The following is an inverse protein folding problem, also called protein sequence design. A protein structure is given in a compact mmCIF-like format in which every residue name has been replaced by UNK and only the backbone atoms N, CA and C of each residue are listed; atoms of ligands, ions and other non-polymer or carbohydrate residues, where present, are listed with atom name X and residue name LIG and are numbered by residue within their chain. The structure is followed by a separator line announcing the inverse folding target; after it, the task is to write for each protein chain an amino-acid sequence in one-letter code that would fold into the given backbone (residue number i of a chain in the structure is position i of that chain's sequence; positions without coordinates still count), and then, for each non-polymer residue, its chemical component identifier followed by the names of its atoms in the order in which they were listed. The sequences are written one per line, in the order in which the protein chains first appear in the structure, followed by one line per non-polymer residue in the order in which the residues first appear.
data_IF_009434851628
#
_entry.id   IF_009434851628
#
_cell.length_a   1.000
_cell.length_b   1.000
_cell.length_c   1.000
_cell.angle_alpha   90.00
_cell.angle_beta   90.00
_cell.angle_gamma   90.00
#
_symmetry.space_group_name_H-M   'P 1'
#
loop_
_entity.id
_entity.type
_entity.pdbx_description
1 polymer ?
#
# COMPACT_ATOMS: atom_id res chain seq x y z
N UNK A 1 13.93 42.30 12.29
CA UNK A 1 14.59 40.98 11.19
C UNK A 1 15.71 40.82 11.46
N UNK A 2 15.92 39.66 11.89
CA UNK A 2 17.14 38.96 11.90
C UNK A 2 17.40 38.37 10.38
N UNK A 3 18.05 38.29 9.50
CA UNK A 3 18.31 37.51 8.26
C UNK A 3 19.47 36.72 8.80
N UNK A 4 19.48 35.95 8.28
CA UNK A 4 20.55 34.45 8.41
C UNK A 4 21.71 34.41 7.18
N UNK A 5 22.73 34.82 7.59
CA UNK A 5 24.15 34.52 6.95
C UNK A 5 23.95 33.42 5.80
N UNK A 6 24.68 33.60 4.46
CA UNK A 6 24.72 32.84 3.69
C UNK A 6 25.02 31.30 3.92
N UNK A 7 26.36 31.49 4.80
CA UNK A 7 26.79 30.32 5.48
C UNK A 7 26.07 29.29 6.73
N UNK A 8 25.20 30.29 7.39
CA UNK A 8 24.40 29.29 8.30
C UNK A 8 23.49 28.88 7.48
N UNK A 9 23.15 29.50 6.39
CA UNK A 9 21.89 28.69 5.37
C UNK A 9 22.25 27.33 5.10
N UNK A 10 23.88 27.72 4.25
CA UNK A 10 24.42 26.33 4.06
C UNK A 10 24.29 25.26 5.31
N UNK A 11 25.01 25.80 6.28
CA UNK A 11 25.12 24.87 7.71
C UNK A 11 23.75 24.25 7.73
N UNK A 12 22.88 25.06 8.02
CA UNK A 12 21.31 24.52 8.00
C UNK A 12 20.46 23.73 6.96
N UNK A 13 21.57 24.09 5.74
CA UNK A 13 20.64 23.03 4.60
C UNK A 13 21.96 21.81 4.74
N UNK A 14 22.73 21.70 5.25
CA UNK A 14 24.03 20.73 5.52
C UNK A 14 22.79 19.70 6.97
N UNK A 15 22.56 20.51 7.43
CA UNK A 15 22.08 19.78 9.33
C UNK A 15 20.83 18.87 8.74
N UNK A 16 20.05 19.84 7.69
CA UNK A 16 18.69 19.50 7.34
C UNK A 16 18.86 17.90 6.32
N UNK A 17 19.80 18.36 5.44
CA UNK A 17 20.02 17.08 4.56
C UNK A 17 20.94 15.92 5.70
N UNK A 18 21.11 15.99 6.64
CA UNK A 18 21.57 15.02 7.35
C UNK A 18 20.96 14.38 8.04
N UNK A 19 19.89 15.28 8.81
CA UNK A 19 18.93 14.70 9.04
C UNK A 19 17.59 13.96 7.97
N UNK A 20 17.82 14.22 6.88
CA UNK A 20 16.82 13.25 6.09
C UNK A 20 16.86 11.67 6.16
N UNK A 21 18.20 11.42 6.98
CA UNK A 21 18.18 9.55 6.63
C UNK A 21 17.74 9.12 8.12
N UNK A 22 17.05 10.24 8.47
CA UNK A 22 16.44 10.17 10.26
C UNK A 22 14.87 10.05 9.80
N UNK A 23 14.57 11.00 9.31
CA UNK A 23 12.96 11.10 8.84
C UNK A 23 12.00 9.86 9.36
N UNK A 24 11.08 10.08 9.78
CA UNK A 24 10.01 9.22 10.21
C UNK A 24 9.01 9.70 8.73
N UNK A 25 9.13 9.02 7.99
CA UNK A 25 8.02 9.42 6.72
C UNK A 25 6.50 9.53 7.53
N UNK A 26 6.03 9.18 8.24
CA UNK A 26 4.62 9.91 8.81
C UNK A 26 4.72 11.37 8.69
N UNK A 27 3.95 11.48 8.15
CA UNK A 27 3.15 13.12 8.19
C UNK A 27 1.53 12.68 7.89
N UNK A 28 0.87 13.56 9.01
CA UNK A 28 -0.47 13.89 8.97
C UNK A 28 -1.25 14.15 7.81
N UNK A 29 -2.62 13.82 8.03
CA UNK A 29 -3.31 13.84 6.74
C UNK A 29 -3.14 15.43 6.06
N UNK A 30 -3.71 15.85 7.11
CA UNK A 30 -3.55 17.73 6.64
C UNK A 30 -2.64 18.57 6.42
N UNK A 31 -1.41 17.66 6.63
CA UNK A 31 0.02 17.87 5.57
C UNK A 31 0.16 17.04 3.98
N UNK A 32 -0.33 16.35 4.43
CA UNK A 32 -0.34 15.42 2.94
C UNK A 32 -0.75 15.83 2.16
N UNK A 33 -2.60 16.46 2.44
CA UNK A 33 -3.31 16.76 1.65
C UNK A 33 -3.07 18.36 0.93
N UNK A 34 -2.14 18.79 1.62
CA UNK A 34 -1.75 19.85 1.60
C UNK A 34 -0.15 20.14 0.23
N UNK A 35 0.35 18.73 0.65
CA UNK A 35 1.31 18.88 -0.49
C UNK A 35 0.76 18.20 -1.85
N UNK A 36 -0.39 17.24 -1.35
CA UNK A 36 -0.74 16.79 -2.68
C UNK A 36 -1.71 17.66 -3.22
N UNK A 37 -2.08 18.77 -2.93
CA UNK A 37 -2.97 19.85 -3.68
C UNK A 37 -1.79 20.75 -4.23
N UNK A 38 -0.55 20.87 -4.12
CA UNK A 38 0.68 21.84 -4.28
C UNK A 38 1.21 21.07 -5.24
N UNK A 39 1.43 19.76 -5.24
CA UNK A 39 2.60 19.17 -6.40
C UNK A 39 1.56 17.80 -6.74
N UNK A 40 0.41 18.17 -7.97
CA UNK A 40 -0.22 17.70 -8.84
C UNK A 40 0.70 16.45 -9.48
N UNK A 41 0.43 15.01 -9.71
CA UNK A 41 1.06 14.28 -10.24
C UNK A 41 1.62 14.59 -11.75
N UNK A 42 2.62 14.18 -12.23
CA UNK A 42 2.94 15.18 -13.42
C UNK A 42 2.27 13.63 -14.55
N UNK A 43 1.94 12.42 -13.99
CA UNK A 43 0.99 11.35 -15.12
C UNK A 43 0.52 10.76 -14.04
N UNK A 44 -1.40 10.91 -14.52
CA UNK A 44 -2.54 10.15 -13.55
C UNK A 44 -2.70 8.62 -14.35
N UNK A 45 -1.98 8.20 -14.36
CA UNK A 45 -2.09 6.77 -14.50
C UNK A 45 -3.14 5.94 -13.93
N UNK A 46 -4.22 5.14 -14.61
CA UNK A 46 -5.11 4.73 -13.53
C UNK A 46 -4.82 3.10 -12.80
N UNK A 47 -3.77 3.84 -12.02
CA UNK A 47 -3.12 2.24 -11.69
C UNK A 47 -3.12 2.71 -9.98
N UNK A 48 -2.93 1.62 -9.34
CA UNK A 48 -2.89 1.78 -7.78
C UNK A 48 -1.22 1.78 -7.38
N UNK A 49 -0.63 1.61 -8.20
CA UNK A 49 0.79 1.96 -8.06
C UNK A 49 1.13 3.39 -8.11
N UNK A 50 0.67 3.69 -9.47
CA UNK A 50 0.84 5.49 -9.67
C UNK A 50 0.39 6.21 -8.95
N UNK A 51 -0.75 5.94 -8.47
CA UNK A 51 -1.08 6.59 -7.14
C UNK A 51 -0.45 6.88 -5.62
N UNK A 52 -0.02 5.25 -5.21
CA UNK A 52 1.02 5.00 -4.08
C UNK A 52 2.23 5.90 -3.80
N UNK A 53 2.37 5.63 -5.62
CA UNK A 53 4.12 6.42 -5.77
C UNK A 53 3.70 7.27 -5.53
N UNK A 54 3.07 8.32 -6.22
CA UNK A 54 3.01 9.42 -6.02
C UNK A 54 3.02 10.26 -4.44
N UNK A 55 2.32 9.55 -3.54
CA UNK A 55 1.99 9.61 -2.36
C UNK A 55 3.04 9.24 -2.01
N UNK A 56 4.15 8.26 -1.90
CA UNK A 56 5.16 8.47 -1.36
C UNK A 56 6.07 9.33 -2.00
N UNK A 57 6.19 10.06 -3.48
CA UNK A 57 7.53 10.89 -3.64
C UNK A 57 6.82 12.32 -2.98
N UNK A 58 5.82 12.83 -2.33
CA UNK A 58 5.35 13.62 -1.28
C UNK A 58 5.86 13.62 -0.10
N UNK A 59 6.40 12.75 0.33
CA UNK A 59 6.92 12.74 1.80
C UNK A 59 8.29 11.70 1.48
N UNK A 60 8.83 11.33 0.53
CA UNK A 60 10.19 11.24 0.25
C UNK A 60 10.60 11.95 -1.04
N UNK A 61 11.10 12.85 -0.70
CA UNK A 61 11.61 13.84 -2.32
C UNK A 61 12.90 13.11 -2.69
N UNK A 62 13.82 12.41 -2.79
CA UNK A 62 14.34 11.55 -3.19
C UNK A 62 14.41 9.70 -3.01
N UNK A 63 14.07 9.07 -4.83
CA UNK A 63 13.97 7.77 -4.37
C UNK A 63 15.22 6.89 -4.65
N UNK A 64 15.52 6.00 -4.57
CA UNK A 64 16.52 5.24 -4.81
C UNK A 64 16.15 4.29 -6.05
N UNK A 65 17.00 4.91 -7.12
CA UNK A 65 16.46 4.04 -8.54
C UNK A 65 16.41 2.73 -8.39
N UNK A 66 16.87 1.80 -7.10
CA UNK A 66 17.11 0.34 -6.72
C UNK A 66 15.56 0.07 -6.21
N UNK A 67 14.97 0.83 -5.57
CA UNK A 67 13.56 0.11 -4.46
C UNK A 67 12.62 -0.51 -4.95
N UNK A 68 12.84 -0.72 -6.14
CA UNK A 68 11.31 -1.73 -7.31
C UNK A 68 12.18 -2.80 -7.45
N UNK A 69 13.39 -3.17 -7.96
CA UNK A 69 13.86 -4.53 -8.09
C UNK A 69 14.47 -5.12 -6.95
N UNK A 70 14.66 -4.22 -5.85
CA UNK A 70 14.76 -4.71 -4.40
C UNK A 70 13.82 -5.47 -3.93
N UNK A 71 12.36 -4.72 -4.00
CA UNK A 71 11.43 -5.23 -3.43
C UNK A 71 10.79 -6.09 -4.06
N UNK A 72 10.79 -6.43 -5.49
CA UNK A 72 10.53 -8.12 -6.21
C UNK A 72 11.17 -9.01 -6.06
N UNK A 73 12.56 -8.65 -5.78
CA UNK A 73 13.54 -9.78 -5.77
C UNK A 73 13.28 -10.43 -3.81
N UNK A 74 13.13 -9.32 -3.32
CA UNK A 74 12.59 -9.86 -1.76
C UNK A 74 11.36 -10.39 -1.77
N UNK A 75 10.55 -9.86 -2.27
CA UNK A 75 9.29 -10.94 -2.42
C UNK A 75 8.96 -12.02 -2.89
N UNK A 76 10.14 -12.33 -3.98
CA UNK A 76 10.32 -13.68 -4.50
C UNK A 76 11.22 -14.72 -3.30
N UNK A 77 12.15 -13.87 -2.51
CA UNK A 77 12.48 -14.68 -1.49
C UNK A 77 11.96 -15.03 -0.68
N UNK A 78 11.03 -14.20 0.17
CA UNK A 78 9.79 -14.38 1.15
C UNK A 78 9.13 -15.29 0.72
N UNK A 79 8.71 -15.26 -0.50
CA UNK A 79 7.99 -16.41 -1.05
C UNK A 79 8.25 -17.16 -1.44
N UNK A 80 9.85 -17.90 -1.14
CA UNK A 80 10.80 -19.21 -1.92
C UNK A 80 11.32 -19.46 -0.34
N UNK A 81 11.38 -18.76 0.52
CA UNK A 81 11.35 -19.21 2.01
C UNK A 81 9.97 -19.66 2.55
N UNK A 82 8.71 -18.91 2.27
CA UNK A 82 7.59 -19.83 2.98
C UNK A 82 7.08 -20.82 1.87
N UNK A 83 7.76 -21.20 1.02
CA UNK A 83 7.68 -22.29 0.24
C UNK A 83 8.38 -23.44 0.12
N UNK A 84 9.80 -23.04 0.92
CA UNK A 84 10.69 -24.25 1.92
C UNK A 84 10.38 -24.32 2.69
N UNK A 85 9.90 -23.80 3.92
CA UNK A 85 9.63 -23.73 5.32
C UNK A 85 7.80 -24.34 5.14
N UNK A 86 7.10 -24.75 3.77
CA UNK A 86 6.46 -25.55 3.91
C UNK A 86 6.60 -27.02 4.10
N UNK A 87 7.78 -27.86 4.40
CA UNK A 87 8.00 -28.56 4.66
C UNK A 87 8.16 -28.73 6.29
N UNK A 88 7.89 -27.83 6.98
CA UNK A 88 7.77 -28.34 8.69
C UNK A 88 6.81 -26.72 9.44
N UNK A 89 7.50 -25.76 9.15
CA UNK A 89 6.46 -24.59 10.09
C UNK A 89 4.94 -24.06 9.19
N UNK A 90 4.35 -24.30 10.15
CA UNK A 90 2.91 -23.71 10.31
C UNK A 90 3.05 -22.21 9.41
N UNK A 91 1.93 -21.68 8.54
CA UNK A 91 2.17 -20.02 8.27
C UNK A 91 2.08 -19.07 9.97
N UNK A 92 1.93 -18.26 9.41
CA UNK A 92 2.10 -17.26 10.91
C UNK A 92 0.65 -17.12 11.54
N UNK A 93 0.28 -18.35 12.21
CA UNK A 93 -1.14 -18.06 13.20
C UNK A 93 -1.89 -17.24 13.61
N UNK A 94 -0.99 -16.13 13.48
CA UNK A 94 -1.85 -15.23 14.49
C UNK A 94 -2.79 -14.78 14.39
N UNK A 95 -2.97 -14.26 12.96
CA UNK A 95 -3.96 -13.93 12.35
C UNK A 95 -5.36 -14.43 11.80
N UNK A 96 -4.96 -15.69 11.40
CA UNK A 96 -5.52 -16.38 10.83
C UNK A 96 -5.73 -18.47 11.41
N UNK A 97 -7.03 -17.82 12.50
CA UNK A 97 -7.36 -19.30 12.20
C UNK A 97 -7.43 -20.26 11.38
N UNK A 98 -8.02 -21.62 11.21
CA UNK A 98 -8.34 -22.34 10.54
C UNK A 98 -9.07 -21.95 9.42
N UNK A 99 -9.74 -21.09 9.50
CA UNK A 99 -11.15 -20.47 8.69
C UNK A 99 -10.58 -19.51 7.36
N UNK A 100 -9.31 -19.00 7.61
CA UNK A 100 -8.99 -18.55 6.22
C UNK A 100 -8.38 -19.06 5.47
N UNK A 101 -8.93 -18.62 3.88
CA UNK A 101 -8.26 -19.55 2.43
C UNK A 101 -7.81 -18.61 1.77
N UNK A 102 -6.75 -18.82 1.81
CA UNK A 102 -5.48 -18.18 0.74
C UNK A 102 -6.48 -17.91 -0.61
N UNK A 103 -7.13 -17.06 -1.71
CA UNK A 103 -7.78 -17.25 -3.03
C UNK A 103 -7.04 -16.54 -3.76
N UNK A 104 -5.84 -15.70 -3.62
CA UNK A 104 -5.47 -14.56 -4.37
C UNK A 104 -3.45 -14.61 -3.48
N UNK A 105 -3.01 -14.78 -4.79
CA UNK A 105 -1.63 -13.95 -4.36
C UNK A 105 -0.53 -13.91 -5.58
N UNK A 106 0.07 -12.56 -5.44
CA UNK A 106 0.32 -11.93 -6.78
C UNK A 106 1.54 -13.06 -7.32
N UNK A 107 1.43 -13.34 -8.72
CA UNK A 107 2.17 -13.48 -9.76
C UNK A 107 3.50 -13.48 -9.87
N UNK A 108 3.68 -12.18 -9.56
CA UNK A 108 5.41 -11.57 -9.66
C UNK A 108 5.60 -11.15 -10.99
N UNK A 109 5.21 -10.65 -11.80
CA UNK A 109 5.66 -10.60 -12.70
C UNK A 109 5.99 -9.36 -13.06
N UNK A 110 7.01 -8.64 -14.17
CA UNK A 110 7.54 -7.64 -14.28
C UNK A 110 6.95 -6.46 -14.59
N UNK A 111 5.88 -6.44 -15.37
CA UNK A 111 4.95 -5.40 -16.06
C UNK A 111 3.42 -5.57 -16.03
N UNK A 112 2.93 -4.72 -15.26
CA UNK A 112 1.27 -4.89 -15.26
C UNK A 112 1.25 -4.15 -16.19
N UNK A 113 -0.30 -5.15 -16.64
CA UNK A 113 -1.15 -4.50 -17.92
C UNK A 113 -2.26 -4.92 -17.13
N UNK A 114 -3.75 -4.64 -17.62
CA UNK A 114 -4.84 -4.60 -17.59
C UNK A 114 -5.33 -6.07 -17.81
N UNK A 115 -4.35 -6.57 -19.15
CA UNK A 115 -5.05 -7.93 -19.68
C UNK A 115 -3.67 -9.31 -18.82
N UNK A 116 -3.00 -8.38 -17.95
CA UNK A 116 -1.84 -9.42 -17.39
C UNK A 116 -2.34 -10.13 -16.51
N UNK A 117 -1.59 -11.36 -15.83
CA UNK A 117 -2.49 -12.14 -14.80
C UNK A 117 -2.38 -11.44 -13.76
N UNK A 118 -3.20 -11.81 -12.99
CA UNK A 118 -3.38 -11.05 -11.70
C UNK A 118 -3.60 -9.41 -11.47
N UNK A 119 -4.10 -9.11 -12.65
CA UNK A 119 -4.42 -7.69 -12.38
C UNK A 119 -6.23 -7.30 -12.38
N UNK A 120 -6.12 -7.11 -11.11
CA UNK A 120 -7.32 -6.54 -10.79
C UNK A 120 -8.23 -4.89 -11.07
N UNK A 121 -9.71 -5.55 -11.30
CA UNK A 121 -10.05 -4.25 -11.85
C UNK A 121 -10.79 -3.55 -10.69
N UNK A 122 -10.79 -2.00 -10.47
CA UNK A 122 -11.74 -1.33 -9.70
C UNK A 122 -12.58 -0.50 -10.13
N UNK A 123 -13.79 -0.69 -10.46
CA UNK A 123 -14.28 -0.10 -11.14
C UNK A 123 -15.15 1.04 -10.53
N UNK A 124 -15.36 1.32 -9.44
CA UNK A 124 -15.36 1.94 -8.43
C UNK A 124 -14.33 3.65 -8.58
N UNK A 125 -13.19 3.39 -8.72
CA UNK A 125 -11.87 4.34 -8.46
C UNK A 125 -11.67 4.62 -10.17
N UNK A 126 -12.13 5.59 -10.68
CA UNK A 126 -11.55 6.29 -11.72
C UNK A 126 -10.41 7.54 -12.06
N UNK A 127 -9.58 7.64 -13.31
CA UNK A 127 -9.06 8.59 -13.50
C UNK A 127 -9.35 9.12 -14.80
N UNK A 128 -10.19 10.42 -15.16
CA UNK A 128 -10.85 10.71 -16.33
C UNK A 128 -12.33 9.55 -16.59
N UNK A 129 -12.02 9.18 -17.69
CA UNK A 129 -12.81 7.57 -18.16
C UNK A 129 -12.14 6.46 -17.46
N UNK A 130 -10.94 6.16 -17.32
CA UNK A 130 -10.72 5.10 -16.90
C UNK A 130 -10.90 4.36 -15.90
N UNK A 131 -10.98 3.03 -15.39
CA UNK A 131 -10.96 1.96 -14.34
C UNK A 131 -9.76 2.19 -14.00
N UNK A 132 -9.46 2.15 -12.60
CA UNK A 132 -7.90 1.84 -11.81
C UNK A 132 -7.99 0.47 -12.08
N UNK A 133 -6.77 -0.10 -11.88
CA UNK A 133 -6.29 -1.43 -11.91
C UNK A 133 -4.99 -1.55 -10.38
N UNK A 134 -5.02 -2.41 -10.07
CA UNK A 134 -4.26 -2.70 -9.01
C UNK A 134 -3.99 -4.62 -8.83
N UNK A 135 -2.54 -4.26 -8.28
CA UNK A 135 -2.20 -5.86 -7.98
C UNK A 135 -2.11 -6.33 -6.82
N UNK A 136 -2.82 -7.12 -5.63
CA UNK A 136 -2.68 -7.17 -3.96
C UNK A 136 -1.74 -8.04 -4.35
N UNK A 137 -0.96 -8.09 -3.16
CA UNK A 137 0.33 -9.36 -2.86
C UNK A 137 -0.09 -10.55 -2.36
N UNK A 138 -1.34 -10.52 -1.42
CA UNK A 138 -2.02 -11.88 -1.11
C UNK A 138 -3.49 -11.40 -0.36
N UNK A 139 -4.65 -12.15 -0.34
CA UNK A 139 -6.09 -11.97 -0.63
C UNK A 139 -6.36 -13.61 0.43
N UNK A 140 -7.08 -13.31 1.29
CA UNK A 140 -7.66 -14.55 1.78
C UNK A 140 -9.27 -13.90 2.46
N UNK A 141 -9.68 -15.25 2.24
CA UNK A 141 -11.33 -14.97 2.41
C UNK A 141 -11.71 -16.62 3.74
N UNK A 142 -12.59 -15.26 4.61
CA UNK A 142 -12.92 -16.55 5.47
C UNK A 142 -14.12 -17.28 5.40
N UNK A 143 -14.19 -18.72 5.54
CA UNK A 143 -14.56 -19.74 4.52
C UNK A 143 -16.16 -19.34 5.29
N UNK A 144 -16.40 -18.81 6.51
CA UNK A 144 -17.55 -18.59 7.38
C UNK A 144 -18.01 -17.44 7.39
N UNK A 145 -17.43 -16.17 7.46
CA UNK A 145 -17.84 -14.88 7.41
C UNK A 145 -18.03 -14.16 5.80
N UNK A 146 -17.42 -14.89 5.15
CA UNK A 146 -17.21 -14.45 3.42
C UNK A 146 -16.08 -12.91 3.31
N UNK A 147 -15.86 -12.61 4.63
CA UNK A 147 -15.23 -11.61 5.09
C UNK A 147 -13.90 -11.45 4.12
N UNK A 148 -12.99 -11.00 3.50
CA UNK A 148 -12.11 -10.42 3.00
C UNK A 148 -10.30 -10.01 3.76
N UNK A 149 -9.78 -10.33 3.68
CA UNK A 149 -8.27 -9.96 4.07
C UNK A 149 -7.15 -9.56 3.17
N UNK A 150 -6.91 -8.27 2.57
CA UNK A 150 -6.06 -8.36 1.73
C UNK A 150 -4.91 -7.73 2.31
N UNK A 151 -3.61 -8.39 1.91
CA UNK A 151 -2.11 -8.11 2.53
C UNK A 151 -1.07 -7.47 1.33
N UNK A 152 -0.83 -6.73 2.35
CA UNK A 152 0.43 -5.71 1.28
C UNK A 152 1.64 -6.05 1.43
N UNK A 153 2.73 -6.21 1.32
CA UNK A 153 3.96 -6.65 1.98
C UNK A 153 4.74 -5.79 1.51
N UNK A 154 5.83 -5.43 2.50
CA UNK A 154 6.83 -4.18 2.45
C UNK A 154 8.31 -4.37 2.55
N UNK A 155 9.14 -4.80 2.29
CA UNK A 155 10.54 -5.09 3.03
C UNK A 155 11.31 -3.46 2.75
N UNK A 156 11.78 -3.27 4.08
CA UNK A 156 11.94 -1.90 4.66
C UNK A 156 12.94 -2.17 5.93
N UNK A 157 13.99 -1.57 5.92
CA UNK A 157 15.05 -0.91 6.67
C UNK A 157 14.50 0.22 7.59
N UNK A 158 13.46 1.04 7.51
CA UNK A 158 13.22 2.01 8.06
C UNK A 158 11.80 1.32 9.10
N UNK A 159 12.18 2.41 9.95
CA UNK A 159 11.27 2.47 11.13
C UNK A 159 9.82 2.23 10.36
N UNK A 160 8.90 1.74 10.95
CA UNK A 160 7.35 1.30 10.84
C UNK A 160 6.93 2.84 11.63
N UNK A 161 5.91 3.73 11.22
CA UNK A 161 5.34 4.56 11.77
C UNK A 161 4.05 3.83 12.79
N UNK A 162 3.35 4.11 13.95
CA UNK A 162 2.69 3.68 14.15
C UNK A 162 1.45 3.58 13.57
N UNK A 163 0.63 4.28 12.35
CA UNK A 163 -0.12 4.40 11.47
C UNK A 163 0.31 3.74 9.95
N UNK A 164 1.24 3.42 10.13
CA UNK A 164 1.68 3.15 8.48
C UNK A 164 1.88 3.96 7.76
N UNK A 165 2.59 3.51 6.55
CA UNK A 165 2.99 4.75 5.43
C UNK A 165 2.05 5.27 5.09
N UNK A 166 1.70 6.70 4.45
CA UNK A 166 0.86 7.29 3.87
C UNK A 166 0.26 6.46 2.34
N UNK A 167 1.68 6.24 1.21
CA UNK A 167 1.60 5.24 0.22
C UNK A 167 1.30 3.83 0.50
N UNK A 168 1.15 2.95 1.58
CA UNK A 168 1.05 1.87 1.75
C UNK A 168 -0.80 1.88 2.20
N UNK A 169 -0.55 3.08 2.87
CA UNK A 169 -2.34 3.32 3.43
C UNK A 169 -3.03 3.17 2.31
N UNK A 170 -2.92 4.35 1.01
CA UNK A 170 -3.89 4.84 0.18
C UNK A 170 -3.56 3.40 -0.93
N UNK A 171 -2.23 2.42 -0.78
CA UNK A 171 -2.28 1.70 -2.06
C UNK A 171 -3.45 0.44 -1.44
N UNK A 172 -3.60 -0.10 -0.02
CA UNK A 172 -4.29 -0.98 0.80
C UNK A 172 -5.87 -0.07 0.51
N UNK A 173 -6.24 1.05 0.39
CA UNK A 173 -7.61 1.35 0.37
C UNK A 173 -8.31 1.04 -1.04
N UNK A 174 -7.54 1.23 -2.04
CA UNK A 174 -8.00 1.43 -3.32
C UNK A 174 -7.77 -0.32 -3.63
N UNK A 175 -7.21 -1.29 -2.93
CA UNK A 175 -7.15 -3.05 -3.07
C UNK A 175 -8.65 -3.15 -2.13
N UNK A 176 -8.98 -2.18 -1.38
CA UNK A 176 -10.36 -2.89 -1.08
C UNK A 176 -11.75 -2.50 -1.82
N UNK A 177 -11.39 -1.85 -2.70
CA UNK A 177 -12.71 -1.32 -3.60
C UNK A 177 -12.54 -2.52 -5.04
N UNK A 178 -11.49 -3.53 -4.70
CA UNK A 178 -11.94 -4.62 -6.11
C UNK A 178 -12.98 -5.25 -6.47
N UNK A 179 -13.20 -4.84 -7.62
CA UNK A 179 -14.62 -5.63 -8.31
C UNK A 179 -14.90 -7.20 -7.74
N UNK A 180 -13.43 -8.24 -7.56
CA UNK A 180 -13.49 -9.42 -7.20
C UNK A 180 -14.62 -9.87 -5.95
N UNK A 181 -14.18 -8.49 -5.03
CA UNK A 181 -14.18 -8.67 -3.22
C UNK A 181 -15.46 -7.66 -3.15
N UNK A 182 -15.65 -7.03 -3.98
CA UNK A 182 -16.93 -5.75 -3.84
C UNK A 182 -18.07 -5.95 -3.20
N UNK A 183 -18.84 -7.92 -2.89
CA UNK A 183 -19.76 -7.99 -2.05
C UNK A 183 -19.27 -8.49 -0.90
N UNK A 184 -18.01 -8.79 -0.53
CA UNK A 184 -17.70 -9.06 0.98
C UNK A 184 -18.43 -7.81 1.98
N UNK A 185 -18.61 -8.59 3.37
CA UNK A 185 -19.46 -8.04 4.40
C UNK A 185 -18.52 -7.03 4.81
N UNK A 186 -17.21 -7.29 4.80
CA UNK A 186 -16.13 -6.41 5.51
C UNK A 186 -15.06 -6.56 5.06
N UNK A 187 -13.79 -5.69 4.09
CA UNK A 187 -12.77 -5.93 3.65
C UNK A 187 -11.37 -5.37 5.08
N UNK A 188 -11.14 -6.18 5.63
CA UNK A 188 -9.84 -6.15 6.29
C UNK A 188 -8.66 -5.67 5.93
N UNK A 189 -7.37 -4.77 6.30
CA UNK A 189 -6.68 -4.74 5.28
C UNK A 189 -4.81 -4.64 6.35
N UNK A 190 -4.23 -4.91 6.04
CA UNK A 190 -2.84 -5.48 6.88
C UNK A 190 -1.47 -5.22 5.76
N UNK A 191 -0.36 -4.20 6.28
CA UNK A 191 1.08 -4.29 5.98
C UNK A 191 1.52 -5.17 6.93
N UNK A 192 2.43 -6.23 5.72
CA UNK A 192 3.50 -7.10 6.25
C UNK A 192 4.63 -6.64 6.09
N UNK A 193 5.50 -5.60 6.91
CA UNK A 193 6.70 -5.40 7.17
C UNK A 193 7.59 -6.13 7.03
N UNK A 194 8.74 -6.53 6.40
CA UNK A 194 9.78 -7.52 6.56
C UNK A 194 11.01 -6.75 6.21
N UNK A 195 11.69 -7.13 7.07
CA UNK A 195 13.46 -7.03 7.44
C UNK A 195 14.01 -7.69 6.93
N UNK A 196 15.37 -7.42 6.08
CA UNK A 196 16.33 -8.07 5.98
C UNK A 196 17.38 -8.14 6.99
N UNK A 197 17.73 -9.22 7.40
CA UNK A 197 18.46 -9.72 8.34
C UNK A 197 19.77 -10.70 8.11
N UNK A 198 21.07 -10.42 7.91
CA UNK A 198 21.76 -11.14 7.02
C UNK A 198 21.73 -11.53 5.76
N UNK A 199 21.37 -12.90 5.80
CA UNK A 199 20.83 -13.45 4.40
C UNK A 199 19.44 -14.14 4.56
N UNK A 200 18.63 -13.89 5.57
CA UNK A 200 17.26 -13.90 6.11
C UNK A 200 16.08 -12.97 6.12
N UNK A 201 14.87 -13.28 5.29
CA UNK A 201 13.74 -11.84 5.91
C UNK A 201 12.98 -11.92 6.94
N UNK A 202 13.17 -11.54 8.27
CA UNK A 202 12.23 -11.59 9.16
C UNK A 202 11.23 -10.54 9.08
N UNK A 203 9.93 -11.07 9.03
CA UNK A 203 8.89 -10.13 9.96
C UNK A 203 9.29 -9.13 10.77
N UNK A 204 8.91 -7.54 10.80
CA UNK A 204 9.32 -7.01 11.56
C UNK A 204 8.17 -7.42 12.72
N UNK A 205 8.96 -6.79 13.83
CA UNK A 205 8.14 -7.38 15.38
C UNK A 205 7.00 -6.02 15.66
N UNK A 206 7.27 -5.24 14.86
CA UNK A 206 6.46 -4.11 15.55
C UNK A 206 5.12 -4.23 14.25
N UNK A 207 3.60 -4.53 15.24
CA UNK A 207 2.08 -4.61 15.03
C UNK A 207 2.44 -4.02 13.61
N UNK A 208 1.73 -5.00 12.88
CA UNK A 208 1.53 -4.63 11.02
C UNK A 208 0.50 -3.31 11.34
N UNK A 209 0.57 -2.25 10.26
CA UNK A 209 -0.39 -1.00 10.27
C UNK A 209 -1.70 -1.76 9.34
N UNK A 210 -3.20 -1.98 10.20
CA UNK A 210 -4.16 -2.22 9.75
C UNK A 210 -5.67 -1.20 9.63
N UNK A 211 -6.01 -1.68 8.37
CA UNK A 211 -7.69 -0.52 8.15
C UNK A 211 -8.52 -1.48 7.55
N UNK A 212 -9.68 -1.16 8.01
CA UNK A 212 -11.15 -1.66 7.65
C UNK A 212 -11.68 -1.09 6.63
N UNK A 213 -12.00 -1.43 5.85
CA UNK A 213 -12.86 -0.71 4.57
C UNK A 213 -14.22 0.46 5.34
N UNK A 214 -15.05 -0.30 5.96
CA UNK A 214 -16.06 0.38 6.76
C UNK A 214 -15.46 1.35 7.61
N UNK A 215 -14.14 1.56 7.67
CA UNK A 215 -14.07 2.52 8.38
C UNK A 215 -13.75 4.35 8.19
N UNK A 216 -14.57 5.19 8.27
CA UNK A 216 -15.12 6.55 7.84
C UNK A 216 -13.99 7.27 8.08
N UNK A 217 -13.27 7.23 8.42
CA UNK A 217 -12.54 8.22 8.72
C UNK A 217 -10.82 7.74 7.44
N UNK A 218 -10.49 6.47 7.62
CA UNK A 218 -10.01 6.10 6.83
C UNK A 218 -10.68 6.61 5.53
N UNK A 219 -11.70 6.19 5.00
CA UNK A 219 -12.08 6.19 3.82
C UNK A 219 -12.55 7.90 3.21
N UNK A 220 -12.35 8.71 3.96
CA UNK A 220 -12.20 10.09 4.11
C UNK A 220 -11.13 10.42 3.72
N UNK A 221 -10.09 9.83 3.83
CA UNK A 221 -9.03 10.32 4.14
C UNK A 221 -7.98 10.19 2.71
N UNK A 222 -8.09 8.76 2.29
CA UNK A 222 -7.73 8.25 1.11
C UNK A 222 -8.62 8.94 -0.14
N UNK A 223 -9.86 8.94 -0.27
CA UNK A 223 -10.89 9.70 -1.22
C UNK A 223 -10.20 11.35 -1.22
N UNK A 224 -10.07 12.17 -0.22
CA UNK A 224 -9.49 13.22 -0.33
C UNK A 224 -8.13 13.31 -1.27
N UNK A 225 -7.26 12.31 -1.12
CA UNK A 225 -6.37 12.00 -1.49
C UNK A 225 -6.09 11.95 -2.79
N UNK A 226 -6.99 11.04 -3.06
CA UNK A 226 -7.61 10.62 -4.76
C UNK A 226 -8.14 11.15 -5.38
N UNK A 227 -8.88 12.13 -4.86
CA UNK A 227 -9.44 13.41 -5.57
C UNK A 227 -8.33 14.57 -5.84
N UNK A 228 -7.01 14.70 -5.19
CA UNK A 228 -6.02 15.50 -4.97
C UNK A 228 -5.36 14.53 -6.43
N UNK A 229 -5.48 13.46 -6.63
CA UNK A 229 -4.52 12.78 -7.68
C UNK A 229 -5.16 12.87 -8.74
N UNK A 230 -6.71 13.57 -8.88
CA UNK A 230 -7.50 13.47 -10.40
C UNK A 230 -8.38 12.57 -10.04
N UNK A 231 -8.34 11.74 -9.43
CA UNK A 231 -9.08 10.86 -9.28
C UNK A 231 -10.74 10.97 -9.04
N UNK A 232 -11.82 10.01 -9.46
CA UNK A 232 -13.09 10.27 -8.55
C UNK A 232 -13.97 8.91 -8.10
N UNK A 233 -14.79 8.50 -7.03
CA UNK A 233 -15.55 7.71 -6.80
C UNK A 233 -16.48 7.71 -6.84
N UNK A 234 -16.96 6.62 -7.31
CA UNK A 234 -18.68 6.21 -7.61
C UNK A 234 -18.97 4.55 -6.39
N UNK A 235 -18.93 5.16 -5.49
CA UNK A 235 -19.93 3.53 -4.59
C UNK A 235 -20.62 2.82 -5.72
N UNK A 236 -20.00 1.82 -5.15
CA UNK A 236 -20.96 0.60 -6.62
C UNK A 236 -22.40 0.16 -5.84
N UNK A 237 -22.94 0.45 -6.34
CA UNK A 237 -24.28 -0.74 -5.39
C UNK A 237 -23.96 -2.11 -5.49
N UNK A 238 -24.35 -3.29 -4.80
CA UNK A 238 -24.24 -4.52 -4.79
C UNK A 238 -25.16 -4.54 -5.51
N UNK A 239 -24.41 -5.80 -6.45
CA UNK A 239 -25.49 -6.75 -7.63
C UNK A 239 -26.27 -7.49 -6.95
N UNK A 240 -27.75 -6.81 -7.03
CA UNK A 240 -28.35 -7.86 -6.42
C UNK A 240 -28.32 -9.22 -7.12
N UNK A 241 -27.77 -9.97 -6.90
CA UNK A 241 -28.03 -11.38 -7.23
C UNK A 241 -28.97 -12.17 -6.65
N UNK A 242 -29.41 -12.45 -8.70
CA UNK A 242 -30.49 -13.39 -8.21
C UNK A 242 -30.18 -14.91 -7.68
N UNK A 243 -30.80 -15.44 -6.65
CA UNK A 243 -31.20 -16.14 -6.23
C UNK A 243 -30.70 -17.42 -7.28
N UNK A 244 -30.37 -17.86 -8.03
CA UNK A 244 -30.12 -19.33 -8.31
C UNK A 244 -30.19 -20.15 -7.52
#
# INVERSE_FOLDING_TARGET
MTFFRPEQLRQLRADMRAQDEDRDPFREHIWLLQQATQNPPGSRAPWVTSFSDWIFDLCVPSRPTSALAVGKRGEREIRAAFRQRRRGLERPRSLLNGEWKLIFEDPLQDAPSPEGRGAKKISSLKVGESPFWGIPDLVYRNINTGEILIIDRKISRANVPDYGWPNLKVQLWCYSWIDDWIDANEVHLAGEIWIEKGFEFVQSPTRPPQWRRGNMKFQRECLELFEAYGGTFKKMRPSRRDPR
#
